data_IF_089294977127
#
_entry.id   IF_089294977127
#
_cell.length_a   1.000
_cell.length_b   1.000
_cell.length_c   1.000
_cell.angle_alpha   90.00
_cell.angle_beta   90.00
_cell.angle_gamma   90.00
#
_symmetry.space_group_name_H-M   'P 1'
#
loop_
_entity.id
_entity.type
_entity.pdbx_description
1 polymer ?
#
# COMPACT_ATOMS: atom_id res chain seq x y z
N UNK A 1 4.88 10.80 42.58
CA UNK A 1 3.89 11.28 42.18
C UNK A 1 3.80 10.96 40.67
N UNK A 2 4.83 11.21 39.70
CA UNK A 2 4.73 10.65 37.93
C UNK A 2 4.40 9.82 37.26
N UNK A 3 4.83 8.66 38.67
CA UNK A 3 4.62 7.12 38.23
C UNK A 3 2.73 6.68 39.44
N UNK A 4 2.42 7.54 40.08
CA UNK A 4 1.17 7.26 40.11
C UNK A 4 -0.09 7.89 39.44
N UNK A 5 0.55 8.74 38.41
CA UNK A 5 -0.32 9.56 37.45
C UNK A 5 -0.14 7.99 36.19
N UNK A 6 1.44 7.54 35.77
CA UNK A 6 1.45 6.31 35.13
C UNK A 6 0.05 5.26 35.11
N UNK A 7 0.41 4.56 36.29
CA UNK A 7 -0.68 3.70 37.19
C UNK A 7 -2.04 4.17 37.00
N UNK A 8 -2.27 5.67 37.34
CA UNK A 8 -3.57 5.94 36.75
C UNK A 8 -4.03 6.07 35.71
N UNK A 9 -3.56 6.37 34.90
CA UNK A 9 -4.10 6.60 33.14
C UNK A 9 -3.69 5.50 32.82
N UNK A 10 -2.83 4.25 33.03
CA UNK A 10 -2.95 2.94 32.56
C UNK A 10 -3.87 2.18 32.93
N UNK A 11 -4.54 2.27 34.42
CA UNK A 11 -5.78 2.07 35.03
C UNK A 11 -6.57 2.63 33.66
N UNK A 12 -7.16 3.32 33.42
CA UNK A 12 -8.52 4.05 32.20
C UNK A 12 -8.01 3.01 31.30
N UNK A 13 -6.75 2.96 30.38
CA UNK A 13 -6.80 2.22 29.52
C UNK A 13 -7.40 0.88 29.83
N UNK A 14 -6.97 -0.16 30.96
CA UNK A 14 -7.01 -1.15 31.17
C UNK A 14 -8.24 -1.53 31.18
N UNK A 15 -9.52 -0.42 31.77
CA UNK A 15 -10.83 -0.61 31.89
C UNK A 15 -11.16 -0.23 30.29
N UNK A 16 -10.83 0.27 29.89
CA UNK A 16 -11.19 0.56 28.01
C UNK A 16 -10.62 -1.07 27.22
N UNK A 17 -9.73 -1.72 27.52
CA UNK A 17 -9.30 -2.74 27.26
C UNK A 17 -9.67 -4.35 27.39
N UNK A 18 -10.39 -3.91 28.96
CA UNK A 18 -11.65 -5.53 29.17
C UNK A 18 -12.61 -5.06 28.90
N UNK A 19 -13.23 -4.26 28.69
CA UNK A 19 -14.89 -3.89 28.51
C UNK A 19 -15.10 -3.92 27.23
N UNK A 20 -14.20 -3.89 26.09
CA UNK A 20 -14.56 -3.51 24.60
C UNK A 20 -14.77 -2.67 24.52
N UNK A 21 -14.65 -1.63 24.75
CA UNK A 21 -14.95 -0.48 24.50
C UNK A 21 -14.93 0.04 23.21
N UNK A 22 -15.26 -0.34 22.39
CA UNK A 22 -14.53 -0.21 20.73
C UNK A 22 -14.91 1.03 20.41
N UNK A 23 -16.24 1.28 20.44
CA UNK A 23 -17.34 2.06 20.63
C UNK A 23 -16.89 3.78 21.20
N UNK A 24 -16.48 3.32 22.43
CA UNK A 24 -16.04 4.37 23.69
C UNK A 24 -14.55 5.06 23.44
N UNK A 25 -13.99 4.30 22.86
CA UNK A 25 -12.43 4.29 22.11
C UNK A 25 -12.42 5.20 20.77
N UNK A 26 -13.07 4.81 19.92
CA UNK A 26 -13.76 5.45 19.12
C UNK A 26 -14.50 7.08 18.98
N UNK A 27 -15.23 7.08 20.27
CA UNK A 27 -15.90 8.34 20.12
C UNK A 27 -14.33 9.05 21.24
N UNK A 28 -13.89 8.63 21.95
CA UNK A 28 -12.66 9.20 22.70
C UNK A 28 -11.82 9.97 21.88
N UNK A 29 -11.20 9.37 20.76
CA UNK A 29 -10.08 9.58 19.58
C UNK A 29 -10.94 10.53 18.81
N UNK A 30 -12.76 10.39 18.41
CA UNK A 30 -13.16 11.86 17.56
C UNK A 30 -13.29 12.67 18.59
N UNK A 31 -13.62 13.12 19.16
CA UNK A 31 -13.37 13.70 20.84
C UNK A 31 -12.04 14.51 20.62
N UNK A 32 -11.45 13.72 20.49
CA UNK A 32 -9.84 14.40 20.47
C UNK A 32 -9.12 14.93 19.75
N UNK A 33 -9.71 14.40 18.31
CA UNK A 33 -9.59 15.30 17.33
C UNK A 33 -10.40 16.51 16.95
N UNK A 34 -11.35 16.71 17.47
CA UNK A 34 -12.35 17.69 17.48
C UNK A 34 -11.93 18.59 18.55
N UNK A 35 -10.98 18.44 19.45
CA UNK A 35 -10.53 19.36 20.72
C UNK A 35 -9.26 19.76 19.87
N UNK A 36 -8.31 18.58 19.33
CA UNK A 36 -6.92 19.65 18.32
C UNK A 36 -7.36 20.20 17.62
N UNK A 37 -8.36 20.18 16.57
CA UNK A 37 -9.18 21.41 16.16
C UNK A 37 -9.33 22.34 16.40
N UNK A 38 -9.95 22.47 17.57
CA UNK A 38 -9.99 23.75 18.71
C UNK A 38 -9.57 24.28 19.26
N UNK A 39 -8.18 23.67 19.54
CA UNK A 39 -7.35 24.33 19.79
C UNK A 39 -6.35 25.05 19.06
N UNK A 40 -6.15 24.42 17.71
CA UNK A 40 -5.20 24.79 16.52
C UNK A 40 -6.02 26.42 16.01
N UNK A 41 -7.33 26.25 15.82
CA UNK A 41 -7.65 27.25 15.66
C UNK A 41 -7.82 28.33 16.64
N UNK A 42 -8.15 27.78 17.71
CA UNK A 42 -8.05 29.07 18.95
C UNK A 42 -6.39 30.24 18.94
N UNK A 43 -5.52 28.99 18.83
CA UNK A 43 -3.75 29.39 18.96
C UNK A 43 -4.30 30.62 17.30
N UNK A 44 -4.64 29.92 16.35
CA UNK A 44 -4.36 30.79 14.78
C UNK A 44 -5.19 31.84 15.13
N UNK A 45 -6.01 31.78 15.53
CA UNK A 45 -7.06 32.79 15.76
C UNK A 45 -6.57 34.15 16.76
N UNK A 46 -5.66 33.86 17.72
CA UNK A 46 -5.22 34.63 19.23
C UNK A 46 -3.78 35.06 18.93
N UNK A 47 -3.05 34.38 17.50
CA UNK A 47 -1.87 34.79 17.20
C UNK A 47 -2.06 35.52 15.80
N UNK A 48 -0.78 36.63 15.19
CA UNK A 48 -0.99 36.75 14.06
C UNK A 48 -1.43 35.94 12.85
N UNK A 49 -2.75 35.29 12.43
CA UNK A 49 -2.95 34.62 11.73
C UNK A 49 -2.66 34.93 10.23
N UNK A 50 -2.10 36.02 10.00
CA UNK A 50 -1.83 35.77 8.62
C UNK A 50 -0.68 35.33 8.04
N UNK A 51 0.33 35.64 9.41
CA UNK A 51 1.91 35.52 9.29
C UNK A 51 1.61 33.85 9.10
N UNK A 52 1.22 33.48 10.53
CA UNK A 52 0.86 31.87 10.79
C UNK A 52 0.78 31.21 9.35
N UNK A 53 -0.35 31.77 8.64
CA UNK A 53 -0.91 30.91 7.42
C UNK A 53 0.53 30.93 6.21
N UNK A 54 0.68 32.55 6.11
CA UNK A 54 1.84 31.96 5.05
C UNK A 54 3.20 31.90 5.70
N UNK A 55 3.63 31.62 6.23
CA UNK A 55 4.63 30.48 6.87
C UNK A 55 4.68 29.68 7.14
N UNK A 56 3.36 28.91 7.27
CA UNK A 56 3.14 27.47 7.30
C UNK A 56 3.00 27.29 5.92
N UNK A 57 2.51 28.07 4.84
CA UNK A 57 2.81 27.40 3.16
C UNK A 57 4.12 27.56 2.76
N UNK A 58 5.05 28.90 3.47
CA UNK A 58 6.76 29.06 2.94
C UNK A 58 7.48 27.77 3.42
N UNK A 59 6.92 27.30 4.91
CA UNK A 59 7.31 26.08 5.37
C UNK A 59 7.17 24.93 4.67
N UNK A 60 6.27 24.61 4.50
CA UNK A 60 5.99 23.51 3.43
C UNK A 60 6.42 23.56 2.06
N UNK A 61 6.56 24.33 1.13
CA UNK A 61 7.17 25.05 0.38
C UNK A 61 8.54 24.84 0.38
N UNK A 62 9.29 25.20 1.61
CA UNK A 62 11.04 24.93 1.91
C UNK A 62 11.37 23.42 2.52
N UNK A 63 10.07 22.76 2.77
CA UNK A 63 10.02 21.33 3.27
C UNK A 63 10.06 20.62 2.13
N UNK A 64 9.44 20.84 1.11
CA UNK A 64 9.32 19.74 -0.46
C UNK A 64 10.54 20.01 -1.28
N UNK A 65 10.91 21.28 -0.84
CA UNK A 65 12.21 22.01 -1.55
C UNK A 65 13.65 20.93 -1.03
N UNK A 66 13.46 21.12 0.26
CA UNK A 66 14.74 20.59 1.11
C UNK A 66 14.50 18.83 1.26
N UNK A 67 13.31 18.16 0.65
CA UNK A 67 12.95 16.87 1.02
C UNK A 67 14.53 16.01 0.75
N UNK A 68 15.28 15.94 -0.50
CA UNK A 68 16.44 14.71 -1.16
C UNK A 68 17.39 15.33 -0.41
N UNK A 69 18.13 16.81 -0.19
CA UNK A 69 19.23 16.86 0.67
C UNK A 69 19.25 16.69 2.03
N UNK A 70 17.60 16.97 2.40
CA UNK A 70 17.94 16.33 3.99
C UNK A 70 17.61 15.05 4.28
N UNK A 71 17.35 14.31 3.46
CA UNK A 71 17.31 12.93 3.37
C UNK A 71 18.56 12.06 3.27
N UNK A 72 19.60 12.57 2.80
CA UNK A 72 20.67 12.11 2.23
C UNK A 72 21.77 13.21 3.35
N UNK A 73 21.34 14.13 4.17
CA UNK A 73 22.62 14.55 5.39
C UNK A 73 22.82 14.00 6.27
N UNK A 74 24.17 13.73 6.36
CA UNK A 74 24.86 12.77 8.01
C UNK A 74 25.16 13.81 8.57
N UNK A 75 25.46 14.96 8.02
CA UNK A 75 26.33 16.18 8.89
C UNK A 75 27.45 15.33 9.38
N UNK A 76 28.13 14.86 7.86
CA UNK A 76 29.72 14.22 7.85
C UNK A 76 30.59 15.32 8.31
N UNK A 77 30.56 16.93 7.73
CA UNK A 77 31.46 18.16 7.29
C UNK A 77 31.09 18.90 8.67
N UNK A 78 30.23 18.42 9.08
CA UNK A 78 29.69 19.44 10.23
C UNK A 78 28.99 18.85 11.26
N UNK A 79 29.95 17.71 12.38
CA UNK A 79 29.66 16.89 13.24
C UNK A 79 28.47 17.52 14.22
N UNK A 80 27.23 16.79 14.86
CA UNK A 80 26.62 17.74 15.66
C UNK A 80 25.95 16.86 16.21
N UNK A 81 25.35 17.16 17.67
CA UNK A 81 24.49 16.21 18.56
C UNK A 81 23.13 16.53 17.97
N UNK A 82 23.16 17.28 17.28
CA UNK A 82 21.49 17.19 16.55
C UNK A 82 20.74 16.27 15.79
N UNK A 83 21.70 15.82 14.71
CA UNK A 83 21.40 14.23 13.92
C UNK A 83 21.36 13.25 15.06
N UNK A 84 21.61 12.84 16.16
CA UNK A 84 21.74 12.02 17.09
C UNK A 84 20.52 12.59 17.88
N UNK A 85 20.37 13.29 18.15
CA UNK A 85 18.97 13.89 19.50
C UNK A 85 17.77 13.73 18.23
N UNK A 86 17.86 14.34 17.07
CA UNK A 86 16.53 14.67 16.30
C UNK A 86 16.24 13.60 15.34
N UNK A 87 17.24 13.64 14.08
CA UNK A 87 16.75 12.84 13.21
C UNK A 87 17.00 11.06 13.31
N UNK A 88 18.11 10.57 14.03
CA UNK A 88 18.27 9.51 14.56
C UNK A 88 16.94 9.01 15.85
N UNK A 89 16.72 9.54 16.75
CA UNK A 89 15.66 9.25 17.50
C UNK A 89 14.30 9.35 16.84
N UNK A 90 13.92 10.30 15.78
CA UNK A 90 12.64 10.32 15.19
C UNK A 90 12.42 9.01 14.51
N UNK A 91 13.51 8.82 13.56
CA UNK A 91 13.73 7.13 12.38
C UNK A 91 13.62 6.14 13.57
N UNK A 92 14.12 6.01 14.47
CA UNK A 92 13.96 4.78 15.71
C UNK A 92 12.67 4.77 16.17
N UNK A 93 12.00 5.60 16.50
CA UNK A 93 10.86 6.19 17.27
C UNK A 93 9.70 5.41 16.10
N UNK A 94 9.27 6.26 14.63
CA UNK A 94 9.17 5.27 14.05
C UNK A 94 8.95 4.20 13.40
N UNK A 95 10.46 3.94 13.35
CA UNK A 95 10.14 2.60 13.05
C UNK A 95 9.99 1.42 14.13
N UNK A 96 10.05 1.83 15.42
CA UNK A 96 9.74 0.86 16.85
C UNK A 96 7.87 0.47 16.49
N UNK A 97 7.39 1.82 16.08
CA UNK A 97 6.08 2.14 15.93
C UNK A 97 5.52 1.36 14.92
N UNK A 98 6.10 1.19 13.89
CA UNK A 98 5.66 0.90 12.27
C UNK A 98 4.77 -0.30 12.38
N UNK A 99 4.98 -1.44 13.74
CA UNK A 99 4.12 -2.52 13.45
C UNK A 99 2.69 -2.27 14.27
N UNK A 100 2.78 -1.61 14.81
CA UNK A 100 1.42 -1.07 15.54
C UNK A 100 0.78 0.10 14.58
N UNK A 101 1.61 1.03 14.05
CA UNK A 101 0.89 1.42 12.92
C UNK A 101 0.17 1.04 11.72
N UNK A 102 0.87 -0.38 11.20
CA UNK A 102 0.66 -0.55 9.81
C UNK A 102 -0.32 -1.76 10.01
N UNK A 103 -0.30 -2.18 11.09
CA UNK A 103 -1.73 -3.27 11.60
C UNK A 103 -3.19 -2.53 11.33
N UNK A 104 -2.98 -1.38 12.42
CA UNK A 104 -4.21 -0.55 12.20
C UNK A 104 -4.67 0.11 11.04
N UNK A 105 -3.46 1.02 10.57
CA UNK A 105 -3.77 1.25 9.18
C UNK A 105 -4.60 0.38 8.08
N UNK A 106 -3.89 -0.63 8.53
CA UNK A 106 -4.44 -1.77 7.34
C UNK A 106 -5.83 -2.33 8.21
N UNK A 107 -6.06 -2.48 8.72
CA UNK A 107 -7.18 -2.45 9.25
C UNK A 107 -8.74 -1.81 8.55
N UNK A 108 -8.18 -0.61 8.69
CA UNK A 108 -9.20 0.64 8.75
C UNK A 108 -9.19 0.84 6.98
N UNK A 109 -8.07 -0.14 6.34
CA UNK A 109 -7.77 0.02 4.54
C UNK A 109 -8.96 -0.52 4.11
N UNK A 110 -9.39 -1.68 4.35
CA UNK A 110 -10.15 -2.71 3.98
C UNK A 110 -10.69 -2.30 2.45
N UNK A 111 -10.75 -2.55 1.29
CA UNK A 111 -11.00 -1.90 -0.11
C UNK A 111 -10.71 -1.17 -0.56
N UNK A 112 -9.34 -0.85 -0.32
CA UNK A 112 -8.82 0.70 -0.83
C UNK A 112 -7.66 0.13 -1.97
N UNK A 113 -7.74 1.31 -2.82
CA UNK A 113 -6.48 0.30 -3.90
C UNK A 113 -5.27 0.72 -3.13
N UNK A 114 -4.09 0.11 -3.64
CA UNK A 114 -2.96 0.79 -3.39
C UNK A 114 -2.73 1.90 -3.56
N UNK A 115 -2.80 2.60 -4.22
CA UNK A 115 -2.55 4.00 -4.73
C UNK A 115 -3.59 4.84 -3.64
N UNK A 116 -4.72 4.58 -3.42
CA UNK A 116 -5.46 5.18 -2.86
C UNK A 116 -5.20 5.48 -1.46
N UNK A 117 -4.49 4.27 -1.02
CA UNK A 117 -4.05 3.99 0.36
C UNK A 117 -2.69 4.63 0.65
N UNK A 118 -1.88 4.74 -0.49
CA UNK A 118 -0.39 5.34 -0.17
C UNK A 118 -0.78 6.55 0.07
N UNK A 119 -2.03 7.50 -0.79
CA UNK A 119 -1.73 9.18 -1.16
C UNK A 119 -2.71 9.42 -0.01
N UNK A 120 -3.59 8.46 0.78
CA UNK A 120 -4.15 8.75 1.86
C UNK A 120 -3.60 9.05 3.29
N UNK A 121 -2.72 7.80 3.51
CA UNK A 121 -1.51 7.41 4.74
C UNK A 121 -0.33 8.70 4.48
N UNK A 122 -0.01 9.20 3.06
CA UNK A 122 1.22 9.93 3.38
C UNK A 122 0.35 11.29 3.52
N UNK A 123 -0.07 11.54 2.36
CA UNK A 123 -0.45 13.10 2.51
C UNK A 123 -1.25 14.24 3.49
N UNK A 124 -2.41 13.28 3.92
CA UNK A 124 -3.32 13.69 4.86
C UNK A 124 -2.68 14.11 6.22
N UNK A 125 -1.55 13.20 7.17
CA UNK A 125 -1.01 13.37 7.96
C UNK A 125 0.15 14.16 8.10
N UNK A 126 0.64 14.54 6.84
CA UNK A 126 1.76 15.16 6.39
C UNK A 126 1.42 16.86 6.85
N UNK A 127 -0.20 17.20 6.10
CA UNK A 127 -0.59 18.08 5.66
C UNK A 127 -1.01 19.06 7.48
N UNK A 128 -1.80 17.70 7.77
CA UNK A 128 -1.88 18.14 9.19
C UNK A 128 -0.85 18.33 10.03
N UNK A 129 0.27 17.97 10.04
CA UNK A 129 1.63 18.11 10.87
C UNK A 129 2.11 19.23 10.71
N UNK A 130 2.27 19.72 8.99
CA UNK A 130 2.59 21.13 8.78
C UNK A 130 1.90 22.30 9.19
N UNK A 131 0.44 21.95 9.14
CA UNK A 131 -0.58 22.91 9.62
C UNK A 131 -0.25 23.35 11.21
N UNK A 132 -0.10 21.95 11.82
CA UNK A 132 -0.24 21.76 13.45
C UNK A 132 1.26 22.57 13.69
N UNK A 133 2.41 22.23 13.28
CA UNK A 133 3.78 22.84 13.44
C UNK A 133 3.83 24.01 12.94
N UNK A 134 3.03 24.62 11.92
CA UNK A 134 3.37 25.88 11.43
C UNK A 134 2.54 26.76 12.33
N UNK A 135 1.62 26.58 12.84
CA UNK A 135 0.45 27.23 13.73
C UNK A 135 1.26 27.14 15.06
N UNK A 136 1.41 26.10 16.15
CA UNK A 136 1.73 25.98 17.01
C UNK A 136 3.09 26.71 17.23
N UNK A 137 4.41 26.13 16.45
CA UNK A 137 5.99 26.46 16.19
C UNK A 137 6.03 27.31 15.72
N UNK A 138 5.37 28.13 14.66
CA UNK A 138 5.53 29.66 14.22
C UNK A 138 4.97 30.61 15.64
N UNK A 139 3.69 30.32 16.00
CA UNK A 139 3.44 31.06 17.05
C UNK A 139 4.38 31.06 18.23
N UNK A 140 5.23 29.75 18.66
CA UNK A 140 5.69 29.97 19.80
C UNK A 140 7.25 30.86 19.12
N UNK A 141 7.28 30.74 17.91
CA UNK A 141 9.09 31.29 17.36
C UNK A 141 8.61 32.95 17.17
N UNK A 142 8.01 33.01 17.00
CA UNK A 142 7.20 34.85 16.86
C UNK A 142 7.37 35.39 18.38
N UNK A 143 6.42 34.69 19.10
CA UNK A 143 6.61 34.80 20.53
C UNK A 143 8.19 35.34 21.08
N UNK A 144 8.73 34.58 20.35
CA UNK A 144 10.30 33.98 20.95
C UNK A 144 11.30 35.67 20.53
N UNK A 145 11.43 35.28 18.76
CA UNK A 145 12.16 36.09 18.30
C UNK A 145 11.41 37.66 17.94
N UNK A 146 10.61 38.12 17.95
CA UNK A 146 9.86 38.98 17.27
C UNK A 146 9.18 39.87 18.74
N UNK A 147 8.61 39.27 19.18
CA UNK A 147 7.58 39.64 20.74
C UNK A 147 8.97 39.79 22.09
N UNK A 148 10.07 39.50 21.52
CA UNK A 148 11.30 39.70 23.04
C UNK A 148 10.62 38.47 24.03
N UNK A 149 10.34 37.97 23.99
CA UNK A 149 10.14 36.44 25.17
C UNK A 149 11.02 35.58 25.00
N UNK A 150 12.20 35.92 24.79
CA UNK A 150 13.07 34.81 25.23
C UNK A 150 12.95 33.98 26.35
N UNK A 151 12.79 34.74 27.26
CA UNK A 151 12.45 33.59 28.58
C UNK A 151 11.56 32.12 28.24
N UNK A 152 10.51 32.20 27.02
CA UNK A 152 10.31 31.16 26.93
C UNK A 152 10.96 30.51 25.95
N UNK A 153 12.02 30.58 25.36
CA UNK A 153 12.90 29.75 24.27
C UNK A 153 13.74 29.23 25.62
N UNK A 154 14.33 29.82 26.59
CA UNK A 154 15.41 29.58 27.76
C UNK A 154 14.27 28.02 28.34
N UNK A 155 13.23 28.61 28.79
CA UNK A 155 12.47 27.44 29.87
C UNK A 155 12.12 26.43 28.91
N UNK A 156 11.93 26.01 27.64
CA UNK A 156 11.62 25.03 26.85
C UNK A 156 12.79 24.36 26.62
N UNK A 157 14.14 24.91 26.41
CA UNK A 157 15.44 24.33 26.79
C UNK A 157 16.04 23.64 28.17
N UNK A 158 15.46 24.09 28.49
CA UNK A 158 15.59 23.96 30.34
C UNK A 158 14.70 22.81 30.41
N UNK A 159 13.49 22.78 30.15
CA UNK A 159 12.74 21.44 30.20
C UNK A 159 11.60 21.26 28.67
N UNK A 160 11.83 20.89 27.98
CA UNK A 160 11.32 20.08 27.25
C UNK A 160 9.68 19.81 27.33
N UNK A 161 9.40 18.71 28.11
CA UNK A 161 8.50 18.35 28.68
C UNK A 161 7.02 19.68 29.31
N UNK A 162 7.54 20.91 29.25
CA UNK A 162 6.72 21.70 30.18
C UNK A 162 6.23 22.54 28.79
N UNK A 163 6.91 22.65 27.87
CA UNK A 163 6.64 23.70 26.75
C UNK A 163 5.88 24.21 26.28
N UNK A 164 5.09 23.40 26.22
CA UNK A 164 3.54 23.68 25.60
C UNK A 164 3.05 24.41 26.64
N UNK A 165 2.72 24.11 27.83
CA UNK A 165 2.13 25.01 28.94
C UNK A 165 3.08 26.73 29.25
N UNK A 166 4.18 26.38 29.18
CA UNK A 166 4.89 27.26 28.84
C UNK A 166 4.41 28.69 27.85
N UNK A 167 4.55 27.96 26.51
CA UNK A 167 4.03 28.80 25.35
C UNK A 167 2.37 28.91 26.02
N UNK A 168 1.20 28.40 26.69
CA UNK A 168 0.67 28.92 26.42
C UNK A 168 -0.21 30.05 27.66
N UNK A 169 1.06 30.20 28.27
CA UNK A 169 0.87 31.26 29.62
C UNK A 169 1.29 32.59 28.50
N UNK A 170 1.62 32.31 27.58
CA UNK A 170 1.49 33.90 26.75
C UNK A 170 0.22 34.08 25.42
N UNK A 171 -0.69 33.19 25.57
CA UNK A 171 -1.69 33.70 25.21
C UNK A 171 -3.22 33.60 25.99
N UNK A 172 -3.87 34.49 25.19
CA UNK A 172 -5.21 34.69 26.11
C UNK A 172 -6.09 33.33 26.73
N UNK A 173 -6.69 33.49 27.78
CA UNK A 173 -7.31 32.17 27.96
C UNK A 173 -6.48 31.07 28.25
N UNK A 174 -5.19 31.07 28.65
CA UNK A 174 -4.25 30.37 29.20
C UNK A 174 -4.78 28.65 30.38
N UNK A 175 -5.57 29.78 31.01
CA UNK A 175 -6.07 28.25 32.29
C UNK A 175 -7.44 27.57 31.28
N UNK A 176 -7.93 27.97 30.38
CA UNK A 176 -8.25 26.92 29.13
C UNK A 176 -7.83 26.03 28.37
N UNK A 177 -6.70 26.58 27.47
CA UNK A 177 -5.84 26.14 27.11
C UNK A 177 -5.72 25.40 27.48
N UNK A 178 -4.91 25.36 28.40
CA UNK A 178 -4.11 24.20 29.29
C UNK A 178 -4.76 23.12 29.98
N UNK A 179 -6.40 22.97 30.42
CA UNK A 179 -7.02 22.09 30.63
C UNK A 179 -7.57 21.34 29.02
N UNK A 180 -7.66 21.81 28.52
CA UNK A 180 -7.97 21.33 26.75
C UNK A 180 -6.73 20.61 26.25
N UNK A 181 -5.51 21.02 26.45
CA UNK A 181 -4.20 20.69 26.24
C UNK A 181 -4.03 19.22 26.91
N UNK A 182 -4.19 19.47 28.61
CA UNK A 182 -4.13 18.41 29.61
C UNK A 182 -5.73 17.39 29.23
N UNK A 183 -6.80 17.62 28.64
CA UNK A 183 -7.36 16.70 28.47
C UNK A 183 -7.11 15.49 27.63
N UNK A 184 -6.53 16.54 26.08
CA UNK A 184 -6.29 16.00 25.03
C UNK A 184 -4.91 15.06 25.15
N UNK A 185 -3.86 15.38 25.68
CA UNK A 185 -2.77 14.43 26.03
C UNK A 185 -3.53 13.30 26.82
N UNK A 186 -4.32 13.29 28.01
CA UNK A 186 -4.85 12.04 28.79
C UNK A 186 -5.33 11.20 27.54
N UNK A 187 -6.18 11.74 27.13
CA UNK A 187 -7.17 11.31 25.73
C UNK A 187 -6.20 10.50 25.02
N UNK A 188 -5.08 11.01 24.25
CA UNK A 188 -4.17 10.62 23.40
C UNK A 188 -3.46 9.08 24.05
N UNK A 189 -2.96 9.54 25.65
CA UNK A 189 -2.44 8.41 25.97
C UNK A 189 -3.01 7.21 26.14
N UNK A 190 -4.44 7.60 26.86
CA UNK A 190 -5.31 6.26 27.23
C UNK A 190 -5.69 5.67 25.51
N UNK A 191 -6.06 6.03 25.02
CA UNK A 191 -6.46 5.31 23.32
C UNK A 191 -4.97 4.67 22.84
N UNK A 192 -3.90 5.49 22.78
CA UNK A 192 -2.55 5.04 22.28
C UNK A 192 -2.20 3.51 23.41
N UNK A 193 -2.23 3.36 24.39
CA UNK A 193 -2.15 2.70 25.25
C UNK A 193 -2.75 1.26 25.01
N UNK A 194 -3.94 1.73 24.97
CA UNK A 194 -5.37 0.44 24.62
C UNK A 194 -4.81 0.33 23.11
N UNK A 195 -4.44 1.13 22.73
CA UNK A 195 -4.45 0.11 20.86
C UNK A 195 -2.90 -0.48 21.13
N UNK A 196 -2.13 -0.18 21.37
CA UNK A 196 -0.78 -0.54 21.73
C UNK A 196 -0.81 -2.02 22.59
N UNK A 197 -1.25 -2.00 23.70
CA UNK A 197 -1.55 -3.24 24.11
C UNK A 197 -2.43 -4.45 23.76
N UNK A 198 -3.60 -4.22 22.75
CA UNK A 198 -4.09 -4.80 21.83
C UNK A 198 -3.21 -5.68 20.63
N UNK A 199 -2.47 -4.35 20.01
CA UNK A 199 -1.72 -5.31 19.12
C UNK A 199 -0.77 -6.16 19.64
N UNK A 200 0.04 -5.68 20.76
CA UNK A 200 1.21 -6.53 21.44
C UNK A 200 0.15 -8.08 22.22
N UNK A 201 -0.95 -8.02 22.71
CA UNK A 201 -1.70 -9.36 22.89
C UNK A 201 -2.14 -10.05 21.55
N UNK A 202 -2.45 -9.30 20.15
CA UNK A 202 -2.68 -10.07 18.78
C UNK A 202 -1.44 -11.18 18.44
N UNK A 203 0.25 -9.92 18.54
CA UNK A 203 1.01 -10.67 17.81
C UNK A 203 0.98 -11.78 18.97
N UNK A 204 1.28 -11.57 19.97
CA UNK A 204 1.11 -12.74 21.32
C UNK A 204 0.53 -13.84 21.06
N UNK A 205 -1.03 -13.93 20.50
CA UNK A 205 -2.13 -14.70 20.19
C UNK A 205 -1.99 -15.38 18.65
N UNK A 206 -0.68 -15.37 17.66
CA UNK A 206 -0.71 -15.79 16.48
C UNK A 206 -1.74 -14.94 15.42
N UNK A 207 -1.92 -13.60 15.93
CA UNK A 207 -2.64 -12.82 14.81
C UNK A 207 -4.54 -13.14 15.61
N UNK A 208 -4.50 -13.76 16.37
CA UNK A 208 -5.98 -13.52 17.11
C UNK A 208 -6.42 -12.61 18.10
N UNK A 209 -7.58 -11.40 17.53
CA UNK A 209 -8.13 -10.74 18.55
C UNK A 209 -9.17 -10.87 19.51
N UNK A 210 -9.53 -11.92 19.43
CA UNK A 210 -10.39 -12.67 21.23
C UNK A 210 -9.51 -13.29 21.65
N UNK A 211 -8.92 -12.83 22.61
CA UNK A 211 -7.98 -13.12 23.39
C UNK A 211 -8.90 -12.81 24.97
N UNK A 212 -8.30 -13.80 26.30
CA UNK A 212 -9.29 -13.71 27.36
C UNK A 212 -8.47 -12.02 27.99
N UNK A 213 -9.61 -11.62 28.76
CA UNK A 213 -9.68 -10.12 29.32
C UNK A 213 -7.64 -10.24 30.38
N UNK A 214 -7.62 -11.07 30.92
CA UNK A 214 -6.44 -11.61 32.05
C UNK A 214 -5.26 -11.42 30.44
N UNK A 215 -5.31 -11.65 29.74
CA UNK A 215 -3.98 -11.88 28.80
C UNK A 215 -4.21 -9.83 28.17
N UNK A 216 -4.53 -9.55 27.98
CA UNK A 216 -4.88 -8.42 27.46
C UNK A 216 -4.45 -7.30 28.52
N UNK A 217 -5.19 -7.48 29.75
CA UNK A 217 -4.60 -6.99 30.98
C UNK A 217 -2.85 -6.95 31.42
N UNK A 218 -1.92 -7.87 31.37
CA UNK A 218 -1.35 -8.49 31.40
C UNK A 218 -0.12 -7.28 30.67
N UNK A 219 -0.80 -6.99 29.44
CA UNK A 219 0.02 -6.40 28.33
C UNK A 219 -0.15 -4.57 28.48
N UNK A 220 -1.32 -4.22 29.13
CA UNK A 220 -1.30 -2.47 29.95
C UNK A 220 -0.36 -2.83 30.94
N UNK A 221 -0.37 -3.51 31.68
CA UNK A 221 0.44 -3.73 32.98
C UNK A 221 2.48 -3.67 32.91
N UNK A 222 2.20 -4.61 32.01
CA UNK A 222 3.71 -4.64 30.77
C UNK A 222 4.10 -3.06 30.45
N UNK A 223 3.34 -2.14 29.85
CA UNK A 223 3.36 -0.80 29.23
C UNK A 223 3.74 0.11 30.80
N UNK A 224 2.82 -0.19 31.55
CA UNK A 224 2.85 0.71 32.83
C UNK A 224 4.16 0.52 33.80
N UNK A 225 4.56 -0.34 33.79
CA UNK A 225 6.06 -1.01 34.43
C UNK A 225 7.14 -0.31 33.54
N UNK A 226 7.26 -0.90 32.16
CA UNK A 226 8.24 0.07 31.50
C UNK A 226 8.41 1.25 31.35
N UNK A 227 7.23 1.97 30.76
CA UNK A 227 7.11 3.52 31.22
C UNK A 227 7.61 3.62 32.26
N UNK A 228 7.06 3.44 33.75
CA UNK A 228 7.79 4.14 35.10
C UNK A 228 9.36 3.06 35.48
N UNK A 229 10.27 2.41 34.57
CA UNK A 229 11.52 2.05 34.60
C UNK A 229 12.03 2.71 33.68
N UNK A 230 11.38 3.30 32.52
CA UNK A 230 12.25 4.20 31.63
C UNK A 230 12.12 5.94 32.87
N UNK A 231 11.24 6.06 33.29
CA UNK A 231 10.64 6.84 33.91
C UNK A 231 12.01 7.30 35.42
N UNK A 232 12.25 6.59 35.94
CA UNK A 232 13.33 6.55 37.01
C UNK A 232 14.52 6.33 36.67
N UNK A 233 14.39 5.99 35.06
CA UNK A 233 16.27 5.45 34.90
C UNK A 233 16.85 6.40 34.26
N UNK A 234 15.74 7.58 34.29
CA UNK A 234 16.25 8.55 33.23
C UNK A 234 15.72 9.63 32.82
N UNK A 235 14.08 8.94 32.52
CA UNK A 235 12.77 10.23 31.52
C UNK A 235 12.88 10.34 30.30
N UNK A 236 13.20 10.89 29.84
CA UNK A 236 13.18 11.52 28.43
C UNK A 236 14.92 10.85 27.67
N UNK A 237 15.32 10.85 28.31
CA UNK A 237 17.15 10.44 27.89
C UNK A 237 16.47 8.98 27.62
N UNK A 238 16.24 8.43 28.82
CA UNK A 238 16.26 7.01 28.86
C UNK A 238 15.44 6.42 28.04
N UNK A 239 14.63 7.28 27.31
CA UNK A 239 13.01 6.82 26.55
C UNK A 239 13.70 6.54 25.10
N UNK A 240 14.09 7.95 24.97
CA UNK A 240 15.22 8.24 23.44
C UNK A 240 16.50 7.08 23.35
N UNK A 241 16.94 6.61 24.26
CA UNK A 241 18.19 5.46 24.09
C UNK A 241 17.45 4.15 23.94
N UNK A 242 16.92 3.84 24.80
CA UNK A 242 15.89 2.72 24.51
C UNK A 242 15.08 2.71 23.19
N UNK A 243 14.49 3.58 23.07
CA UNK A 243 13.84 3.25 21.48
C UNK A 243 14.57 3.65 20.32
N UNK A 244 15.64 3.95 20.08
CA UNK A 244 16.87 3.86 19.23
C UNK A 244 17.39 2.23 19.22
N UNK A 245 17.87 1.91 20.64
CA UNK A 245 17.92 0.48 20.56
C UNK A 245 17.23 -0.40 20.48
N UNK A 246 16.33 -0.45 20.44
CA UNK A 246 14.79 -1.40 20.01
C UNK A 246 14.50 -1.39 18.66
N UNK A 247 14.82 0.06 18.08
CA UNK A 247 14.68 0.27 16.70
C UNK A 247 15.76 -0.82 15.29
N UNK A 248 17.07 -0.56 15.47
CA UNK A 248 17.55 -1.39 15.48
C UNK A 248 17.36 -2.51 14.54
N UNK A 249 17.26 -3.66 15.56
CA UNK A 249 16.71 -5.29 15.31
C UNK A 249 15.40 -5.09 14.04
N UNK A 250 15.02 -3.94 14.55
CA UNK A 250 13.27 -3.80 14.42
C UNK A 250 13.37 -3.74 12.34
N UNK A 251 14.27 -2.55 12.43
CA UNK A 251 15.05 -2.03 10.98
C UNK A 251 15.66 -3.55 9.98
N UNK A 252 16.11 -4.12 10.74
CA UNK A 252 16.34 -5.93 9.93
C UNK A 252 15.50 -6.36 9.30
N UNK A 253 14.32 -6.48 10.31
CA UNK A 253 12.88 -7.22 10.08
C UNK A 253 12.19 -6.42 9.27
N UNK A 254 12.29 -5.21 8.89
CA UNK A 254 11.54 -4.60 7.91
C UNK A 254 11.87 -4.34 6.71
N UNK A 255 12.94 -4.47 6.41
CA UNK A 255 13.75 -4.90 5.58
C UNK A 255 13.53 -6.28 4.88
N UNK A 256 13.80 -7.41 5.98
CA UNK A 256 12.84 -8.60 5.25
C UNK A 256 11.74 -8.22 4.82
N UNK A 257 10.57 -8.18 5.75
CA UNK A 257 9.23 -7.65 5.74
C UNK A 257 8.99 -7.27 3.77
N UNK A 258 10.12 -5.97 3.20
CA UNK A 258 9.72 -4.84 2.43
C UNK A 258 9.96 -6.25 1.53
N UNK A 259 11.20 -6.93 1.60
CA UNK A 259 11.22 -8.02 0.10
C UNK A 259 10.41 -9.02 0.22
N UNK A 260 9.55 -9.78 1.19
CA UNK A 260 8.93 -10.60 1.18
C UNK A 260 7.57 -9.99 0.69
N UNK A 261 7.00 -8.59 0.98
CA UNK A 261 6.34 -7.64 0.32
C UNK A 261 6.06 -7.91 -1.11
N UNK A 262 7.30 -7.46 -2.12
CA UNK A 262 7.97 -7.54 -3.04
C UNK A 262 7.58 -8.58 -3.76
N UNK A 263 7.99 -9.74 -3.67
CA UNK A 263 7.97 -11.12 -4.17
C UNK A 263 6.25 -10.99 -4.09
N UNK A 264 5.27 -10.37 -3.11
CA UNK A 264 4.18 -10.81 -3.07
C UNK A 264 3.63 -10.20 -4.59
N UNK A 265 3.68 -9.07 -4.32
CA UNK A 265 3.52 -8.24 -5.20
C UNK A 265 3.36 -8.32 -6.68
N UNK A 266 4.47 -8.85 -6.51
CA UNK A 266 4.43 -10.04 -8.39
C UNK A 266 4.36 -11.23 -8.29
N UNK A 267 4.02 -12.21 -7.21
CA UNK A 267 3.03 -12.96 -7.82
C UNK A 267 1.64 -12.79 -7.70
N UNK A 268 0.99 -11.83 -6.45
CA UNK A 268 -0.02 -11.17 -7.06
C UNK A 268 -0.69 -10.68 -8.72
N UNK A 269 0.39 -10.09 -8.89
CA UNK A 269 0.36 -9.52 -10.22
C UNK A 269 0.56 -10.43 -11.71
N UNK A 270 1.21 -11.57 -11.35
CA UNK A 270 1.23 -12.82 -12.18
C UNK A 270 -0.18 -13.35 -12.33
N UNK A 271 -0.75 -13.48 -10.65
CA UNK A 271 -2.25 -14.23 -10.49
C UNK A 271 -3.12 -13.30 -11.40
N UNK A 272 -3.09 -11.76 -11.43
CA UNK A 272 -4.03 -11.20 -11.86
C UNK A 272 -3.95 -11.21 -13.18
N UNK A 273 -2.97 -11.49 -14.26
CA UNK A 273 -2.51 -11.69 -15.54
C UNK A 273 -3.03 -13.13 -15.88
N UNK A 274 -3.14 -14.05 -15.19
CA UNK A 274 -3.62 -15.20 -15.87
C UNK A 274 -5.41 -15.52 -15.38
N UNK A 275 -5.72 -14.48 -14.33
CA UNK A 275 -7.19 -14.46 -14.32
C UNK A 275 -7.65 -13.51 -15.61
N UNK A 276 -7.05 -13.20 -16.30
CA UNK A 276 -7.78 -11.54 -17.30
C UNK A 276 -7.40 -12.73 -18.89
N UNK A 277 -6.94 -13.97 -18.72
CA UNK A 277 -6.87 -15.00 -19.73
C UNK A 277 -8.28 -15.32 -20.16
N UNK A 278 -8.86 -15.31 -21.34
CA UNK A 278 -10.20 -15.39 -21.82
C UNK A 278 -10.91 -17.24 -21.29
N UNK A 279 -11.65 -16.80 -20.63
CA UNK A 279 -12.38 -18.23 -20.40
C UNK A 279 -12.56 -18.75 -21.53
N UNK A 280 -12.37 -19.90 -22.07
CA UNK A 280 -12.61 -20.56 -23.89
C UNK A 280 -14.22 -20.17 -23.81
N UNK A 281 -14.63 -20.36 -25.02
CA UNK A 281 -16.35 -20.34 -25.01
C UNK A 281 -16.53 -21.81 -24.54
N UNK A 282 -18.25 -21.70 -24.19
CA UNK A 282 -18.80 -22.81 -23.42
C UNK A 282 -18.31 -24.26 -23.73
N UNK A 283 -17.83 -24.66 -22.81
CA UNK A 283 -17.80 -26.47 -23.13
C UNK A 283 -19.01 -26.82 -23.45
N UNK A 284 -19.46 -27.73 -24.50
CA UNK A 284 -20.24 -29.04 -23.95
C UNK A 284 -19.64 -29.46 -23.05
N UNK A 285 -20.88 -30.17 -21.70
CA UNK A 285 -20.32 -30.60 -20.38
C UNK A 285 -19.82 -32.20 -20.48
N UNK A 286 -19.45 -32.82 -21.81
CA UNK A 286 -18.62 -34.15 -22.27
C UNK A 286 -17.06 -33.58 -21.93
N UNK A 287 -16.45 -32.69 -22.56
CA UNK A 287 -15.88 -31.81 -23.02
C UNK A 287 -13.99 -31.95 -21.91
N UNK A 288 -14.79 -31.63 -20.60
CA UNK A 288 -13.55 -30.95 -19.63
C UNK A 288 -12.81 -31.89 -19.23
N UNK A 289 -12.65 -33.31 -20.18
CA UNK A 289 -11.73 -34.45 -19.93
C UNK A 289 -10.49 -34.23 -20.69
N UNK A 290 -11.28 -34.41 -21.76
CA UNK A 290 -10.03 -33.91 -23.04
C UNK A 290 -9.61 -32.58 -22.68
N UNK A 291 -9.88 -31.69 -22.14
CA UNK A 291 -9.07 -30.74 -21.75
C UNK A 291 -8.45 -30.89 -20.74
N UNK A 292 -8.61 -30.93 -19.81
CA UNK A 292 -8.07 -31.61 -18.66
C UNK A 292 -6.73 -32.19 -18.89
N UNK A 293 -6.59 -33.60 -19.93
CA UNK A 293 -5.60 -33.83 -20.70
C UNK A 293 -4.40 -32.68 -21.23
N UNK A 294 -5.17 -31.84 -22.58
CA UNK A 294 -4.45 -30.84 -22.93
C UNK A 294 -3.68 -29.71 -22.07
N UNK A 295 -4.70 -29.27 -20.66
CA UNK A 295 -3.78 -28.92 -19.80
C UNK A 295 -2.54 -29.32 -18.66
N UNK A 296 -3.06 -30.26 -18.92
CA UNK A 296 -1.31 -31.61 -18.41
C UNK A 296 -0.57 -32.05 -19.61
N UNK A 297 -0.76 -31.82 -20.95
CA UNK A 297 0.06 -32.11 -21.62
C UNK A 297 1.12 -31.36 -22.26
N UNK A 298 2.37 -31.24 -22.41
CA UNK A 298 3.40 -30.19 -22.30
C UNK A 298 3.92 -30.58 -23.92
N UNK A 299 3.21 -29.90 -25.05
CA UNK A 299 3.19 -30.22 -26.21
C UNK A 299 4.44 -29.49 -27.07
N UNK A 300 5.29 -30.35 -28.04
CA UNK A 300 6.56 -30.20 -28.76
C UNK A 300 6.10 -29.15 -29.50
N UNK A 301 7.01 -28.16 -30.46
CA UNK A 301 7.15 -27.19 -31.55
C UNK A 301 6.27 -28.31 -32.78
N UNK A 302 6.32 -29.47 -32.79
CA UNK A 302 5.29 -29.83 -33.63
C UNK A 302 4.26 -30.00 -33.40
N UNK A 303 3.55 -30.56 -32.25
CA UNK A 303 2.34 -31.05 -32.26
C UNK A 303 1.65 -29.61 -32.28
N UNK A 304 2.29 -27.84 -31.79
CA UNK A 304 1.84 -26.62 -31.74
C UNK A 304 1.84 -26.34 -33.42
N UNK A 305 2.86 -26.79 -34.26
CA UNK A 305 2.67 -26.38 -35.31
C UNK A 305 1.57 -27.12 -36.12
N UNK A 306 1.29 -28.43 -35.78
CA UNK A 306 0.04 -29.73 -36.42
C UNK A 306 -1.17 -28.92 -36.41
N UNK A 307 -1.38 -28.63 -35.45
CA UNK A 307 -2.79 -27.86 -34.31
C UNK A 307 -2.54 -26.31 -35.55
N UNK A 308 -1.81 -25.73 -35.53
CA UNK A 308 -1.90 -24.57 -36.28
C UNK A 308 -2.29 -24.71 -37.96
N UNK A 309 -1.85 -25.80 -38.31
CA UNK A 309 -2.40 -26.39 -39.68
C UNK A 309 -3.55 -26.68 -39.29
N UNK A 310 -4.18 -27.50 -38.95
CA UNK A 310 -5.19 -28.40 -39.20
C UNK A 310 -6.38 -27.37 -38.47
N UNK A 311 -6.45 -26.88 -37.38
CA UNK A 311 -7.08 -26.36 -36.86
C UNK A 311 -7.16 -24.88 -36.87
N UNK A 312 -6.23 -24.02 -36.37
CA UNK A 312 -6.12 -22.58 -36.75
C UNK A 312 -6.12 -22.03 -38.13
N UNK A 313 -5.39 -22.88 -39.17
CA UNK A 313 -5.65 -21.93 -40.23
C UNK A 313 -6.87 -22.52 -40.82
N UNK A 314 -7.35 -23.26 -40.59
CA UNK A 314 -8.80 -23.96 -41.06
C UNK A 314 -9.80 -23.17 -40.66
N UNK A 315 -9.72 -22.67 -39.54
CA UNK A 315 -10.78 -21.69 -38.77
C UNK A 315 -10.69 -20.07 -39.21
N UNK A 316 -9.40 -20.20 -39.73
CA UNK A 316 -9.77 -18.82 -40.23
C UNK A 316 -9.73 -18.56 -41.93
N UNK A 317 -9.78 -19.75 -41.99
CA UNK A 317 -9.57 -19.24 -43.89
C UNK A 317 -11.10 -19.57 -43.66
N UNK A 318 -11.92 -20.59 -43.15
CA UNK A 318 -13.31 -20.73 -43.42
C UNK A 318 -13.47 -19.53 -42.98
N UNK A 319 -13.62 -18.78 -41.73
CA UNK A 319 -13.94 -17.30 -41.58
C UNK A 319 -13.93 -16.31 -42.47
N UNK A 320 -12.67 -15.77 -43.21
CA UNK A 320 -12.16 -15.15 -44.67
C UNK A 320 -13.10 -15.79 -45.25
N UNK A 321 -13.41 -16.58 -45.77
CA UNK A 321 -14.19 -17.35 -47.01
C UNK A 321 -15.41 -16.93 -46.91
N UNK A 322 -16.43 -16.96 -45.74
CA UNK A 322 -17.71 -16.11 -45.50
C UNK A 322 -17.93 -14.77 -45.12
N UNK A 323 -16.51 -13.86 -45.25
CA UNK A 323 -16.44 -12.53 -44.71
C UNK A 323 -16.23 -12.19 -46.27
N UNK A 324 -15.88 -12.99 -47.22
CA UNK A 324 -15.68 -12.66 -48.52
C UNK A 324 -16.66 -12.68 -49.83
N UNK A 325 -17.84 -13.45 -48.71
CA UNK A 325 -19.23 -14.28 -49.40
C UNK A 325 -20.10 -12.31 -49.50
N UNK A 326 -19.62 -12.28 -48.18
CA UNK A 326 -20.29 -10.91 -47.81
C UNK A 326 -19.64 -9.37 -48.22
N UNK A 327 -18.64 -9.64 -49.00
CA UNK A 327 -17.86 -8.78 -49.42
C UNK A 327 -16.82 -7.58 -48.71
N UNK A 328 -16.38 -8.45 -48.16
CA UNK A 328 -15.03 -7.96 -46.51
C UNK A 328 -14.20 -8.58 -47.10
N UNK A 329 -13.21 -7.89 -47.70
CA UNK A 329 -12.22 -8.91 -47.41
C UNK A 329 -11.22 -9.26 -46.56
N UNK A 330 -10.95 -10.28 -46.67
CA UNK A 330 -10.20 -11.61 -45.50
C UNK A 330 -8.79 -11.75 -46.10
N UNK A 331 -7.70 -11.73 -45.76
CA UNK A 331 -6.61 -12.64 -45.96
C UNK A 331 -6.20 -13.02 -44.78
N UNK A 332 -5.83 -14.43 -45.03
CA UNK A 332 -4.80 -15.43 -43.80
C UNK A 332 -3.61 -15.67 -44.62
N UNK A 333 -2.45 -14.76 -43.76
CA UNK A 333 -1.04 -15.32 -43.91
C UNK A 333 -0.41 -16.23 -42.93
N UNK A 334 0.27 -17.54 -43.23
CA UNK A 334 0.73 -18.16 -42.48
C UNK A 334 2.38 -17.99 -43.09
N UNK A 335 3.05 -17.70 -42.26
CA UNK A 335 4.75 -17.60 -42.13
C UNK A 335 5.34 -19.28 -42.69
N UNK A 336 5.82 -19.39 -43.71
CA UNK A 336 6.66 -20.61 -43.66
C UNK A 336 7.12 -21.55 -43.03
N UNK A 337 7.55 -21.12 -42.03
CA UNK A 337 7.88 -22.17 -40.41
C UNK A 337 6.98 -22.55 -39.39
N UNK A 338 5.42 -21.91 -39.94
CA UNK A 338 4.51 -22.58 -39.10
C UNK A 338 4.25 -21.67 -37.42
N UNK A 339 4.97 -20.90 -37.36
CA UNK A 339 4.87 -20.42 -36.26
C UNK A 339 4.24 -19.47 -35.47
N UNK A 340 3.56 -19.23 -36.66
CA UNK A 340 2.28 -17.95 -36.70
C UNK A 340 1.13 -18.26 -37.89
N UNK A 341 0.21 -18.13 -37.73
CA UNK A 341 -1.26 -17.97 -38.59
C UNK A 341 -1.76 -17.17 -37.98
N UNK A 342 -2.02 -15.47 -39.01
CA UNK A 342 -3.03 -14.87 -38.80
C UNK A 342 -3.84 -14.10 -40.00
N UNK A 343 -5.04 -13.87 -39.29
CA UNK A 343 -5.83 -13.60 -40.34
C UNK A 343 -6.21 -11.62 -39.91
N UNK A 344 -6.20 -11.28 -41.32
CA UNK A 344 -6.27 -9.97 -41.52
C UNK A 344 -8.00 -9.52 -42.41
N UNK A 345 -8.52 -8.50 -41.86
CA UNK A 345 -9.66 -8.13 -42.27
C UNK A 345 -9.69 -7.13 -42.37
N UNK A 346 -9.88 -6.35 -43.40
CA UNK A 346 -9.55 -4.97 -44.06
C UNK A 346 -10.84 -4.31 -44.17
N UNK A 347 -10.88 -2.84 -43.62
CA UNK A 347 -11.76 -1.80 -43.36
C UNK A 347 -12.22 -0.73 -44.05
N UNK A 348 -11.00 -0.62 -45.06
CA UNK A 348 -10.74 0.76 -46.36
C UNK A 348 -9.77 1.22 -45.60
N UNK A 349 -10.59 2.64 -45.07
CA UNK A 349 -9.83 3.70 -44.62
C UNK A 349 -9.25 3.53 -43.06
N UNK A 350 -10.49 2.64 -42.69
CA UNK A 350 -10.51 2.37 -41.25
C UNK A 350 -9.55 1.50 -40.82
N UNK A 351 -9.12 0.96 -39.24
CA UNK A 351 -7.97 0.23 -38.71
C UNK A 351 -8.60 -1.18 -39.35
N UNK A 352 -7.55 -2.18 -39.29
CA UNK A 352 -7.64 -3.07 -39.81
C UNK A 352 -7.86 -4.08 -38.64
N UNK A 353 -8.47 -5.26 -38.65
CA UNK A 353 -8.85 -6.20 -37.81
C UNK A 353 -7.64 -7.44 -38.39
N UNK A 354 -7.01 -7.79 -36.86
CA UNK A 354 -5.58 -8.72 -37.04
C UNK A 354 -6.19 -9.13 -35.79
N UNK A 355 -5.97 -10.80 -36.11
CA UNK A 355 -6.21 -11.88 -35.09
C UNK A 355 -5.19 -13.18 -35.83
N UNK A 356 -3.86 -13.41 -34.86
CA UNK A 356 -3.04 -14.01 -34.89
C UNK A 356 -2.47 -14.86 -33.79
N UNK A 357 -2.53 -16.07 -34.03
CA UNK A 357 -1.81 -17.04 -33.39
C UNK A 357 -0.70 -17.52 -33.15
N UNK A 358 0.23 -17.77 -32.32
CA UNK A 358 1.84 -17.51 -32.71
C UNK A 358 2.17 -18.94 -31.18
N UNK A 359 3.15 -19.11 -32.21
CA UNK A 359 3.93 -20.71 -31.02
C UNK A 359 5.10 -19.79 -29.85
N UNK A 360 4.82 -19.82 -29.11
CA UNK A 360 5.65 -19.13 -28.09
C UNK A 360 5.96 -20.13 -27.10
N UNK A 361 7.27 -20.17 -26.37
CA UNK A 361 8.19 -21.34 -25.96
C UNK A 361 7.80 -20.94 -24.35
N UNK A 362 7.78 -21.96 -23.61
CA UNK A 362 7.80 -21.35 -22.12
C UNK A 362 8.56 -22.53 -21.77
N UNK A 363 9.13 -22.09 -19.90
CA UNK A 363 9.68 -22.98 -19.43
C UNK A 363 8.54 -24.19 -18.49
N UNK A 364 8.96 -24.87 -18.31
CA UNK A 364 8.14 -26.45 -17.20
C UNK A 364 7.85 -25.36 -16.21
N UNK A 365 6.84 -25.89 -15.48
CA UNK A 365 6.29 -25.14 -14.44
C UNK A 365 7.30 -25.63 -12.83
N UNK A 366 7.93 -27.11 -12.82
CA UNK A 366 8.22 -27.62 -12.07
C UNK A 366 9.12 -28.56 -13.33
N UNK A 367 10.73 -28.49 -13.08
CA UNK A 367 11.73 -29.63 -13.62
C UNK A 367 11.23 -30.80 -13.31
N UNK A 368 10.80 -31.39 -12.29
CA UNK A 368 10.20 -32.75 -11.68
C UNK A 368 9.21 -33.20 -12.21
N UNK A 369 8.17 -32.56 -12.56
CA UNK A 369 6.91 -32.59 -13.64
C UNK A 369 7.83 -33.29 -14.79
N UNK A 370 7.89 -34.23 -14.89
CA UNK A 370 8.12 -35.69 -15.14
C UNK A 370 7.55 -35.25 -17.11
N UNK A 371 8.98 -35.48 -17.73
CA UNK A 371 8.50 -35.34 -19.93
C UNK A 371 8.03 -36.99 -19.19
N UNK A 372 6.62 -37.45 -19.48
CA UNK A 372 5.78 -38.43 -19.34
C UNK A 372 6.13 -39.06 -20.50
N UNK A 373 6.40 -38.53 -21.67
CA UNK A 373 6.49 -39.25 -23.15
C UNK A 373 7.68 -38.82 -23.87
N UNK A 374 8.77 -37.95 -23.49
CA UNK A 374 10.03 -37.32 -24.69
C UNK A 374 9.32 -36.52 -25.77
N UNK A 375 8.27 -35.58 -25.28
CA UNK A 375 7.76 -34.70 -26.06
C UNK A 375 8.12 -33.86 -26.15
N UNK A 376 8.59 -33.20 -24.87
CA UNK A 376 9.36 -31.69 -24.58
C UNK A 376 10.74 -31.89 -25.06
N UNK A 377 11.29 -30.98 -25.83
CA UNK A 377 12.42 -30.67 -26.13
C UNK A 377 12.90 -29.77 -24.06
N UNK A 378 14.55 -30.51 -24.42
CA UNK A 378 15.24 -30.25 -23.15
C UNK A 378 15.22 -28.64 -22.43
N UNK A 379 14.10 -28.24 -21.92
CA UNK A 379 13.85 -26.99 -21.34
C UNK A 379 12.45 -26.10 -21.25
N UNK A 380 11.54 -26.65 -21.88
CA UNK A 380 10.28 -25.71 -21.93
C UNK A 380 9.34 -26.50 -23.04
N UNK A 381 8.64 -25.88 -23.27
CA UNK A 381 7.23 -26.38 -24.06
C UNK A 381 6.34 -25.55 -25.08
N UNK A 382 5.76 -25.87 -26.09
CA UNK A 382 4.67 -24.68 -26.48
C UNK A 382 3.86 -24.35 -26.01
N UNK A 383 2.96 -23.10 -26.62
CA UNK A 383 1.75 -22.69 -26.65
C UNK A 383 1.22 -21.96 -27.65
N UNK A 384 0.09 -21.90 -28.31
CA UNK A 384 -0.36 -21.71 -29.12
C UNK A 384 -1.47 -20.16 -28.62
N UNK A 385 -0.30 -18.83 -28.58
CA UNK A 385 -1.22 -18.01 -28.12
C UNK A 385 -1.59 -17.03 -29.06
N UNK A 386 -2.93 -15.94 -28.78
CA UNK A 386 -3.59 -15.38 -29.23
C UNK A 386 -2.78 -13.60 -28.90
N UNK A 387 -2.69 -13.35 -30.24
CA UNK A 387 -2.35 -11.42 -30.44
C UNK A 387 -3.29 -10.97 -31.59
N UNK A 388 -3.70 -10.33 -30.93
CA UNK A 388 -4.67 -9.13 -31.34
C UNK A 388 -3.65 -7.55 -31.75
N UNK A 389 -4.03 -6.68 -33.36
CA UNK A 389 -3.10 -5.77 -33.12
C UNK A 389 -3.22 -4.53 -32.24
N UNK A 390 -4.28 -4.09 -30.91
CA UNK A 390 -4.84 -3.56 -29.81
C UNK A 390 -3.60 -3.86 -28.69
N UNK A 391 -3.33 -5.57 -28.87
CA UNK A 391 -2.13 -5.62 -27.55
C UNK A 391 -2.98 -7.36 -27.46
N UNK A 392 -1.67 -7.77 -26.74
CA UNK A 392 -2.21 -9.14 -26.91
C UNK A 392 -2.78 -9.88 -25.90
N UNK A 393 -4.07 -10.70 -26.08
CA UNK A 393 -4.34 -10.95 -24.89
C UNK A 393 -3.73 -12.17 -24.12
N UNK A 394 -2.62 -12.85 -24.89
CA UNK A 394 -1.65 -14.34 -24.48
C UNK A 394 -2.47 -15.40 -24.08
N UNK A 395 -3.54 -15.67 -24.40
CA UNK A 395 -4.28 -16.66 -23.92
C UNK A 395 -3.60 -17.95 -25.06
N UNK A 396 -3.74 -19.20 -24.11
CA UNK A 396 -3.29 -20.07 -25.20
C UNK A 396 -4.70 -20.66 -25.48
N UNK A 397 -4.81 -21.18 -26.77
CA UNK A 397 -5.53 -21.74 -27.54
C UNK A 397 -5.48 -23.24 -28.21
N UNK A 398 -4.71 -23.71 -27.28
CA UNK A 398 -4.23 -25.16 -27.65
C UNK A 398 -5.09 -26.27 -27.18
N UNK A 399 -5.56 -27.12 -28.18
CA UNK A 399 -6.34 -28.16 -28.64
C UNK A 399 -8.07 -27.71 -28.43
N UNK A 400 -8.18 -26.24 -29.00
CA UNK A 400 -9.16 -25.74 -29.13
C UNK A 400 -9.96 -26.54 -30.62
N UNK A 401 -11.24 -26.89 -30.76
CA UNK A 401 -11.94 -27.22 -31.69
C UNK A 401 -12.18 -25.91 -32.38
N UNK A 402 -12.43 -26.22 -33.82
CA UNK A 402 -12.10 -25.41 -35.47
C UNK A 402 -13.12 -24.23 -34.67
N UNK A 403 -14.55 -24.74 -34.21
CA UNK A 403 -15.52 -24.40 -34.30
C UNK A 403 -15.32 -23.31 -32.94
N UNK A 404 -14.77 -23.64 -31.81
CA UNK A 404 -14.44 -22.93 -30.79
C UNK A 404 -13.52 -22.06 -31.15
N UNK A 405 -12.56 -22.10 -32.41
CA UNK A 405 -11.39 -20.68 -32.77
C UNK A 405 -12.40 -19.57 -33.54
N UNK A 406 -13.02 -20.38 -34.05
CA UNK A 406 -14.23 -19.46 -34.93
C UNK A 406 -15.00 -18.64 -33.86
N UNK A 407 -15.72 -18.82 -33.03
CA UNK A 407 -16.52 -18.41 -31.58
C UNK A 407 -15.57 -17.46 -31.33
N UNK A 408 -14.17 -17.65 -30.88
CA UNK A 408 -13.13 -16.79 -30.32
C UNK A 408 -12.85 -15.66 -31.45
N UNK A 409 -12.59 -15.85 -32.69
CA UNK A 409 -12.41 -14.90 -33.72
C UNK A 409 -14.00 -14.09 -33.93
N UNK A 410 -15.29 -14.65 -33.53
CA UNK A 410 -16.41 -13.65 -33.96
C UNK A 410 -16.29 -12.74 -32.53
N UNK A 411 -16.20 -13.24 -31.50
CA UNK A 411 -16.43 -12.26 -29.88
C UNK A 411 -15.34 -11.35 -30.35
N UNK A 412 -13.87 -11.48 -30.67
CA UNK A 412 -13.01 -10.40 -30.93
C UNK A 412 -13.27 -9.43 -32.08
N UNK A 413 -13.82 -10.06 -33.49
CA UNK A 413 -14.08 -9.29 -34.36
C UNK A 413 -15.60 -8.40 -34.02
N UNK A 414 -16.24 -8.71 -33.25
CA UNK A 414 -17.98 -8.26 -32.59
C UNK A 414 -16.95 -6.74 -31.65
N UNK A 415 -16.33 -6.89 -31.02
CA UNK A 415 -15.62 -6.16 -30.30
C UNK A 415 -14.61 -5.28 -30.64
N UNK A 416 -14.02 -5.43 -32.03
CA UNK A 416 -13.32 -4.48 -32.55
C UNK A 416 -14.51 -3.90 -33.75
N UNK A 417 -15.76 -4.18 -34.11
CA UNK A 417 -16.25 -3.42 -35.15
C UNK A 417 -16.96 -2.23 -33.78
N UNK A 418 -17.40 -2.94 -32.33
CA UNK A 418 -18.15 -1.68 -31.47
C UNK A 418 -16.96 -0.19 -31.21
N UNK A 419 -15.88 -0.92 -31.07
CA UNK A 419 -14.71 0.10 -31.51
C UNK A 419 -14.81 1.29 -32.45
N UNK A 420 -14.47 0.61 -33.76
CA UNK A 420 -14.83 1.43 -35.13
C UNK A 420 -16.20 2.15 -34.70
N UNK A 421 -17.24 2.01 -34.36
CA UNK A 421 -18.78 2.30 -34.51
C UNK A 421 -18.05 3.66 -33.43
N UNK A 422 -17.61 3.38 -32.27
CA UNK A 422 -17.40 4.57 -31.03
C UNK A 422 -16.16 5.34 -31.60
N UNK A 423 -15.04 5.53 -32.45
CA UNK A 423 -14.45 6.33 -32.76
C UNK A 423 -14.97 7.26 -33.63
N UNK A 424 -16.14 6.45 -34.46
CA UNK A 424 -16.91 7.56 -35.72
C UNK A 424 -17.83 8.61 -35.10
N UNK A 425 -18.30 8.71 -33.74
CA UNK A 425 -18.83 9.35 -33.05
C UNK A 425 -17.87 10.78 -32.45
#
# INVERSE_FOLDING_TARGET
VQVGLIFATMALATVSVVLGLDTGIKRLSEINIVLAMLLLLLILLTGPTALLLAGTLQNFGAYVAGLVPRTLDMYVYEPTDWFGGWTIFYWGWWISWAPFVGVFVARISRGRTIREFLVGVTLVPTLFICLWMGVLGGSALELITNQGFEELGAAVQENPAVGLFRFLEYLPATEVLSVISLVMIVIFFVTSADSGAMVLNMLSAKGVDNTPALQRTLWTMVIALAASLLLLGGGLQALQTATIASALPFAIAMLGAFWGFGKAIVADGAKRQAQSIHAPPVMAAEGWRDRLRLLLDYPDDRTVQTFQRNAVQAAMQSFASELAERGVAARVVAEDDALSVRLEVSHGDEVDFIYEVRASHHPLPDASIGVADGSAEAGGFFRAEVHLAEGGQDYDVMGWSQEQIIVDILNQYEDHLHFLHTVRQ
#
